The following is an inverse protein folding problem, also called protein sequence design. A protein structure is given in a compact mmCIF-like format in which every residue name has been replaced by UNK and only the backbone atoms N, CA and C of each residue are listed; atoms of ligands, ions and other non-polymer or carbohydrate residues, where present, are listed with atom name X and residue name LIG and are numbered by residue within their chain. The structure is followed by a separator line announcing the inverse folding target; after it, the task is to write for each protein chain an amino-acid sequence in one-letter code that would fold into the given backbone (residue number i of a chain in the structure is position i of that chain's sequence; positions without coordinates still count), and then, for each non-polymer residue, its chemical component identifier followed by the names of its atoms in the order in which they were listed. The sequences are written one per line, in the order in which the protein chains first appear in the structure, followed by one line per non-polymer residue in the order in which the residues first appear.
data_IF_988611675665
#
_entry.id   IF_988611675665
#
_cell.length_a   1.000
_cell.length_b   1.000
_cell.length_c   1.000
_cell.angle_alpha   90.00
_cell.angle_beta   90.00
_cell.angle_gamma   90.00
#
_symmetry.space_group_name_H-M   'P 1'
#
loop_
_entity.id
_entity.type
_entity.pdbx_description
1 polymer ?
#
# COMPACT_ATOMS: atom_id res chain seq x y z
N UNK A 1 8.24 15.99 -19.11
CA UNK A 1 7.11 14.91 -19.03
C UNK A 1 7.71 13.93 -18.15
N UNK A 2 6.99 13.62 -16.91
CA UNK A 2 8.37 12.63 -16.19
C UNK A 2 7.12 11.06 -16.52
N UNK A 3 7.39 9.76 -17.09
CA UNK A 3 7.45 8.98 -17.29
C UNK A 3 7.20 7.95 -15.76
N UNK A 4 6.35 8.12 -14.88
CA UNK A 4 6.39 7.21 -13.64
C UNK A 4 6.75 5.70 -13.92
N UNK A 5 7.76 5.67 -13.39
CA UNK A 5 7.93 4.14 -13.14
C UNK A 5 6.84 2.92 -12.78
N UNK A 6 6.17 2.44 -13.09
CA UNK A 6 5.08 1.96 -12.20
C UNK A 6 5.54 0.50 -12.16
N UNK A 7 6.10 -0.41 -10.82
CA UNK A 7 6.16 -1.47 -10.35
C UNK A 7 4.41 -1.93 -10.05
N UNK A 8 3.96 -2.77 -10.78
CA UNK A 8 2.93 -3.89 -10.09
C UNK A 8 3.05 -4.73 -9.51
N UNK A 9 2.52 -5.07 -8.65
CA UNK A 9 2.13 -6.45 -7.63
C UNK A 9 0.80 -7.04 -7.59
N UNK A 10 0.97 -7.84 -8.19
CA UNK A 10 -0.12 -8.83 -7.90
C UNK A 10 -0.81 -9.65 -6.24
N UNK A 11 -0.80 -9.58 -5.38
CA UNK A 11 -0.43 -10.16 -4.43
C UNK A 11 -1.26 -11.35 -4.34
N UNK A 12 -2.49 -11.47 -5.39
CA UNK A 12 -2.94 -13.28 -5.31
C UNK A 12 -3.60 -13.77 -3.92
N UNK A 13 -3.53 -12.73 -3.31
CA UNK A 13 -3.55 -13.46 -1.14
C UNK A 13 -3.99 -12.31 -0.39
N UNK A 14 -4.56 -12.97 0.64
CA UNK A 14 -5.22 -11.94 1.94
C UNK A 14 -4.49 -12.32 2.80
N UNK A 15 -3.83 -11.34 3.58
CA UNK A 15 -3.13 -11.15 4.67
C UNK A 15 -3.62 -10.76 6.08
N UNK A 16 -2.93 -11.28 6.98
CA UNK A 16 -3.77 -10.75 8.51
C UNK A 16 -3.87 -9.63 8.75
N UNK A 17 -3.35 -8.73 8.28
CA UNK A 17 -3.45 -7.58 8.64
C UNK A 17 -2.26 -6.29 7.28
N UNK A 18 -1.28 -6.98 7.14
CA UNK A 18 0.22 -6.37 7.01
C UNK A 18 0.85 -7.16 5.60
N UNK A 19 1.52 -6.25 4.72
CA UNK A 19 1.79 -6.96 3.42
C UNK A 19 3.45 -6.16 3.59
N UNK A 20 4.66 -6.83 2.50
CA UNK A 20 5.57 -6.29 2.88
C UNK A 20 5.79 -6.37 1.34
N UNK A 21 6.33 -5.52 0.11
CA UNK A 21 6.62 -5.42 -0.75
C UNK A 21 8.08 -5.00 -1.17
N UNK A 22 9.11 -5.67 -2.01
CA UNK A 22 10.34 -5.44 -1.78
C UNK A 22 11.14 -5.23 -3.46
N UNK A 23 11.22 -4.03 -3.74
CA UNK A 23 12.02 -3.98 -4.72
C UNK A 23 12.81 -3.14 -4.89
N UNK A 24 14.03 -2.76 -5.67
CA UNK A 24 14.65 -1.34 -5.21
C UNK A 24 13.92 -0.53 -6.50
N UNK A 25 13.44 0.46 -5.83
CA UNK A 25 12.43 1.77 -5.81
C UNK A 25 13.76 2.30 -5.73
N UNK A 26 14.85 2.93 -7.39
CA UNK A 26 15.46 3.67 -6.64
C UNK A 26 15.25 5.50 -7.15
N UNK A 27 14.20 5.62 -6.22
CA UNK A 27 13.80 7.02 -6.20
C UNK A 27 12.61 7.30 -5.77
N UNK A 28 12.09 8.81 -5.11
CA UNK A 28 10.95 9.21 -3.97
C UNK A 28 9.90 8.67 -4.39
N UNK A 29 9.08 7.90 -3.66
CA UNK A 29 7.71 7.32 -3.88
C UNK A 29 6.59 8.59 -3.49
N UNK A 30 5.95 8.54 -4.82
CA UNK A 30 5.24 9.75 -4.93
C UNK A 30 3.79 9.07 -4.24
N UNK A 31 3.08 8.04 -4.80
CA UNK A 31 2.17 7.12 -4.78
C UNK A 31 2.21 6.28 -4.85
N UNK A 32 0.79 5.69 -4.06
CA UNK A 32 0.30 4.29 -4.06
C UNK A 32 -0.88 3.93 -4.68
N UNK A 33 -1.34 3.12 -5.63
CA UNK A 33 -2.63 2.95 -5.82
C UNK A 33 -2.62 0.98 -5.45
N UNK A 34 -3.99 0.99 -4.43
CA UNK A 34 -4.33 -0.14 -3.90
C UNK A 34 -5.77 -0.49 -4.52
N UNK A 35 -5.77 -1.40 -5.20
CA UNK A 35 -6.75 -1.99 -5.75
C UNK A 35 -7.70 -2.69 -5.17
N UNK A 36 -8.87 -2.55 -4.54
CA UNK A 36 -9.53 -3.26 -3.62
C UNK A 36 -10.25 -4.35 -4.49
N UNK A 37 -10.65 -5.72 -3.56
CA UNK A 37 -10.75 -7.22 -4.26
C UNK A 37 -12.62 -6.59 -5.10
N UNK A 38 -12.70 -7.38 -6.55
CA UNK A 38 -13.45 -7.16 -7.01
C UNK A 38 -15.58 -7.16 -6.59
N UNK A 39 -15.31 -8.44 -5.62
CA UNK A 39 -16.45 -8.66 -5.25
C UNK A 39 -16.70 -8.72 -4.19
N UNK A 40 -18.14 -8.62 -3.36
CA UNK A 40 -18.23 -8.46 -2.07
C UNK A 40 -17.66 -7.99 -0.68
N UNK A 41 -15.91 -7.49 -1.01
CA UNK A 41 -15.09 -7.64 0.20
C UNK A 41 -14.12 -5.93 0.21
N UNK A 42 -14.66 -5.06 -0.83
CA UNK A 42 -14.33 -3.77 -1.27
C UNK A 42 -14.30 -3.01 0.39
N UNK A 43 -14.79 -3.30 1.41
CA UNK A 43 -15.15 -2.43 2.48
C UNK A 43 -13.67 -3.14 3.59
N UNK A 44 -13.26 -4.71 3.55
CA UNK A 44 -12.12 -4.84 4.12
C UNK A 44 -10.99 -4.29 3.51
N UNK A 45 -11.03 -2.97 2.97
CA UNK A 45 -9.69 -2.26 2.40
C UNK A 45 -10.32 -0.64 3.44
N UNK A 46 -9.48 -0.74 4.30
CA UNK A 46 -9.96 0.61 5.32
C UNK A 46 -8.93 0.31 6.43
N UNK A 47 -8.54 1.53 6.72
CA UNK A 47 -7.79 2.48 7.86
C UNK A 47 -6.59 2.06 7.05
N UNK A 48 -5.75 2.17 6.14
CA UNK A 48 -4.82 1.81 5.53
C UNK A 48 -3.67 2.69 5.42
N UNK A 49 -2.53 2.07 6.55
CA UNK A 49 -1.32 2.73 6.35
C UNK A 49 -0.21 2.42 5.93
N UNK A 50 0.59 3.41 5.05
CA UNK A 50 1.48 2.65 4.17
C UNK A 50 2.88 3.00 4.76
N UNK A 51 3.72 2.85 4.80
CA UNK A 51 5.08 3.02 5.32
C UNK A 51 5.95 2.74 4.70
N UNK A 52 7.40 3.64 4.41
CA UNK A 52 8.36 3.28 3.68
C UNK A 52 9.66 2.40 4.42
N UNK A 53 10.71 1.72 4.21
CA UNK A 53 11.61 1.29 4.08
C UNK A 53 13.07 0.77 3.80
N UNK A 54 14.30 0.74 4.41
CA UNK A 54 15.33 0.83 3.48
C UNK A 54 15.77 -1.13 3.66
N UNK A 55 15.12 -1.65 4.38
CA UNK A 55 15.17 -2.72 4.35
C UNK A 55 13.71 -3.45 4.79
N UNK A 56 13.11 -4.86 4.38
CA UNK A 56 12.24 -5.88 4.25
C UNK A 56 11.97 -5.92 6.15
N UNK A 57 12.87 -5.77 7.11
CA UNK A 57 12.76 -5.53 8.39
C UNK A 57 12.13 -4.24 8.67
N UNK A 58 12.59 -2.84 8.43
CA UNK A 58 12.86 -1.63 8.91
C UNK A 58 11.56 -0.59 8.36
N UNK A 59 10.51 -0.35 8.77
CA UNK A 59 9.68 0.51 7.87
C UNK A 59 9.42 1.61 8.76
N UNK A 60 9.93 2.44 8.81
CA UNK A 60 10.05 3.94 9.72
C UNK A 60 9.79 5.16 9.29
N UNK A 61 9.56 4.87 7.84
CA UNK A 61 9.17 6.50 7.30
C UNK A 61 7.31 6.27 7.03
N UNK A 62 7.06 7.09 7.20
CA UNK A 62 5.68 7.52 7.09
C UNK A 62 5.17 7.59 5.64
N UNK A 63 4.47 7.34 4.48
CA UNK A 63 4.32 7.68 3.26
C UNK A 63 2.40 8.01 3.40
N UNK A 64 1.66 7.72 3.41
CA UNK A 64 0.28 8.38 4.02
C UNK A 64 -0.68 7.02 4.43
N UNK A 65 -1.85 7.67 4.09
CA UNK A 65 -2.81 7.17 4.93
C UNK A 65 -4.26 6.83 4.06
N UNK A 66 -5.35 6.14 4.29
CA UNK A 66 -6.51 5.44 3.64
C UNK A 66 -7.05 5.28 4.56
N UNK A 67 -8.31 6.42 5.10
CA UNK A 67 -9.29 5.75 6.17
C UNK A 67 -10.54 4.88 5.52
N UNK A 68 -10.76 4.75 4.14
CA UNK A 68 -11.73 3.91 3.23
C UNK A 68 -13.32 4.24 4.41
N UNK A 69 -14.15 3.30 4.08
CA UNK A 69 -14.10 1.72 3.23
C UNK A 69 -13.66 2.05 1.94
N UNK A 70 -12.93 0.86 1.31
CA UNK A 70 -13.32 1.36 -0.08
C UNK A 70 -14.64 0.74 -1.16
N UNK A 71 -14.64 0.51 -2.00
CA UNK A 71 -15.95 0.30 -2.76
C UNK A 71 -15.23 -1.21 -3.47
N UNK A 72 -15.91 -1.82 -3.81
CA UNK A 72 -15.51 -3.00 -4.49
C UNK A 72 -15.08 -2.65 -5.68
N UNK A 73 -13.81 -3.15 -6.04
CA UNK A 73 -12.92 -3.33 -7.18
C UNK A 73 -12.45 -1.73 -7.55
N UNK A 74 -12.72 -0.66 -6.35
CA UNK A 74 -12.33 0.73 -6.81
C UNK A 74 -10.73 0.82 -6.94
N UNK A 75 -10.45 1.49 -6.83
CA UNK A 75 -8.35 2.18 -6.61
C UNK A 75 -8.91 3.25 -5.89
N UNK A 76 -8.05 2.67 -4.95
CA UNK A 76 -7.37 3.45 -3.71
C UNK A 76 -6.14 4.61 -4.28
N UNK A 77 -6.03 5.72 -4.10
CA UNK A 77 -4.99 6.64 -4.35
C UNK A 77 -4.67 6.84 -3.02
N UNK A 78 -3.05 6.27 -2.75
CA UNK A 78 -2.64 6.90 -1.24
C UNK A 78 -1.48 8.07 -1.36
N UNK A 79 -1.02 9.23 -1.62
CA UNK A 79 -0.03 9.90 -1.75
C UNK A 79 0.82 9.87 -1.03
N UNK A 80 2.63 9.45 -0.63
CA UNK A 80 3.27 9.91 0.31
C UNK A 80 3.48 11.02 0.36
N UNK A 81 4.29 11.99 1.50
CA UNK A 81 4.74 12.84 2.13
C UNK A 81 5.71 13.32 1.18
N UNK A 82 5.90 14.57 1.01
CA UNK A 82 6.71 15.28 -0.08
C UNK A 82 8.39 14.72 0.28
N UNK A 83 9.42 14.13 -0.14
CA UNK A 83 10.45 13.95 -0.19
C UNK A 83 10.78 12.27 0.16
N UNK A 84 9.65 11.47 0.70
CA UNK A 84 9.99 10.26 0.74
C UNK A 84 10.81 9.31 0.27
N UNK A 85 11.19 8.80 0.60
CA UNK A 85 11.94 7.45 0.10
C UNK A 85 12.03 6.22 0.67
N UNK A 86 12.16 5.07 0.05
CA UNK A 86 12.58 3.56 0.73
C UNK A 86 12.49 2.40 -0.53
N UNK A 87 12.90 1.53 -0.12
CA UNK A 87 13.17 -0.09 -1.23
C UNK A 87 12.28 -0.50 -0.74
N UNK A 88 11.35 -0.56 0.22
CA UNK A 88 10.75 -1.14 0.77
C UNK A 88 9.33 -0.73 1.46
N UNK A 89 8.07 -1.13 0.64
CA UNK A 89 6.45 -0.53 1.30
C UNK A 89 5.70 -1.52 1.70
N UNK A 90 5.32 -1.21 2.66
CA UNK A 90 4.90 -1.81 3.78
C UNK A 90 3.10 -1.23 3.77
N UNK A 91 2.09 -2.22 3.31
CA UNK A 91 0.81 -1.63 3.18
C UNK A 91 -0.13 -2.35 4.27
N UNK A 92 -0.45 -1.86 5.63
CA UNK A 92 -1.20 -2.37 6.75
C UNK A 92 -2.76 -1.83 7.18
N UNK A 93 -3.20 -2.30 7.88
CA UNK A 93 -4.73 -2.13 8.39
C UNK A 93 -4.21 -1.57 9.59
N UNK A 94 -4.71 -0.39 10.01
CA UNK A 94 -4.39 0.36 11.21
C UNK A 94 -5.70 0.68 11.90
N UNK A 95 -5.86 0.29 13.37
CA UNK A 95 -7.47 0.99 14.06
C UNK A 95 -7.93 -0.51 14.01
N UNK A 96 -8.97 -0.17 15.37
CA UNK A 96 -9.44 -0.71 16.31
C UNK A 96 -9.66 -2.46 16.68
N UNK A 97 -8.60 -2.38 17.47
CA UNK A 97 -7.81 -3.80 18.18
C UNK A 97 -7.08 -4.47 16.97
N UNK A 98 -5.84 -4.82 17.20
CA UNK A 98 -4.96 -5.54 16.28
C UNK A 98 -5.23 -6.77 16.18
N UNK A 99 -6.44 -7.83 15.78
CA UNK A 99 -7.40 -8.51 16.17
C UNK A 99 -7.04 -9.25 14.75
N UNK A 100 -7.26 -10.60 14.67
CA UNK A 100 -6.69 -11.58 14.47
C UNK A 100 -7.33 -11.37 12.89
N UNK A 101 -8.61 -10.52 13.00
CA UNK A 101 -9.29 -10.52 12.04
C UNK A 101 -9.58 -9.28 10.54
N UNK A 102 -8.53 -8.78 10.85
CA UNK A 102 -8.52 -7.93 10.03
C UNK A 102 -7.47 -8.32 9.24
N UNK A 103 -8.25 -8.59 7.74
CA UNK A 103 -8.01 -9.35 6.43
C UNK A 103 -7.85 -8.22 5.48
N UNK A 104 -5.99 -7.99 5.21
CA UNK A 104 -5.71 -6.94 4.16
C UNK A 104 -5.93 -7.75 2.88
N UNK A 105 -6.76 -7.53 1.66
CA UNK A 105 -6.96 -8.10 0.45
C UNK A 105 -7.31 -6.84 -0.50
N UNK A 106 -6.31 -7.07 -1.49
CA UNK A 106 -5.58 -6.19 -2.67
C UNK A 106 -5.69 -7.55 -3.91
N UNK A 107 -6.13 -6.95 -4.83
CA UNK A 107 -5.89 -7.72 -5.89
C UNK A 107 -4.49 -6.86 -6.96
N UNK A 108 -4.15 -5.75 -6.64
CA UNK A 108 -2.94 -4.97 -7.53
C UNK A 108 -2.73 -3.64 -6.31
N UNK A 109 -1.26 -3.80 -6.34
CA UNK A 109 -0.75 -2.71 -5.92
C UNK A 109 0.54 -2.18 -7.01
N UNK A 110 0.09 -0.46 -7.19
CA UNK A 110 1.11 0.08 -7.88
C UNK A 110 1.64 0.73 -7.48
N UNK A 111 3.14 1.09 -7.66
CA UNK A 111 4.21 2.15 -6.64
C UNK A 111 4.76 3.07 -7.72
N UNK A 112 4.09 4.30 -7.52
CA UNK A 112 4.87 5.59 -8.81
C UNK A 112 5.57 6.04 -8.06
N UNK A 113 6.83 6.45 -8.47
CA UNK A 113 8.36 7.25 -8.37
C UNK A 113 8.60 7.71 -8.70
N UNK A 114 9.38 9.44 -8.76
CA UNK A 114 9.91 9.90 -9.19
C UNK A 114 11.20 10.01 -9.12
N UNK A 115 11.70 9.68 -10.13
CA UNK A 115 13.52 9.99 -10.67
C UNK A 115 13.50 11.53 -11.23
#
# INVERSE_FOLDING_TARGET
MEIPETVRYNPGYSAKAKIAFGTEYGGNIKSLHVRSEKIYVGDRLHNVEVKLGLTRAHFTEFCGLYEGPAKDGQVVYIGCQTGSSGQFVRVQIVGKDGLADNVLTMCELEVHVKR
#
